data_IF_763956241303
#
_entry.id   IF_763956241303
#
_cell.length_a   1.000
_cell.length_b   1.000
_cell.length_c   1.000
_cell.angle_alpha   90.00
_cell.angle_beta   90.00
_cell.angle_gamma   90.00
#
_symmetry.space_group_name_H-M   'P 1'
#
loop_
_entity.id
_entity.type
_entity.pdbx_description
1 polymer ?
#
# COMPACT_ATOMS: atom_id res chain seq x y z
N UNK A 1 3.91 -32.77 7.96
CA UNK A 1 4.10 -33.79 6.63
C UNK A 1 5.22 -33.31 5.97
N UNK A 2 6.32 -34.57 5.64
CA UNK A 2 7.63 -34.48 5.29
C UNK A 2 7.34 -34.84 3.53
N UNK A 3 7.52 -33.88 2.61
CA UNK A 3 7.26 -33.82 1.15
C UNK A 3 8.53 -34.80 0.86
N UNK A 4 7.47 -36.00 0.30
CA UNK A 4 8.39 -36.44 -0.71
C UNK A 4 8.87 -35.96 -1.92
N UNK A 5 10.44 -36.10 -2.01
CA UNK A 5 11.22 -35.86 -3.21
C UNK A 5 12.16 -36.73 -3.62
N UNK A 6 12.03 -36.37 -5.12
CA UNK A 6 12.46 -37.96 -6.03
C UNK A 6 14.22 -37.63 -5.95
N UNK A 7 14.75 -36.82 -5.52
CA UNK A 7 16.18 -36.61 -4.78
C UNK A 7 16.10 -35.60 -4.29
N UNK A 8 16.83 -36.15 -3.05
CA UNK A 8 17.05 -35.02 -1.79
C UNK A 8 17.97 -34.72 -1.98
N UNK A 9 19.30 -35.52 -2.33
CA UNK A 9 21.10 -35.18 -2.63
C UNK A 9 20.83 -33.72 -3.50
N UNK A 10 20.52 -33.64 -4.68
CA UNK A 10 20.67 -32.97 -5.37
C UNK A 10 19.87 -31.70 -5.36
N UNK A 11 18.42 -31.72 -4.45
CA UNK A 11 18.00 -30.84 -4.32
C UNK A 11 18.66 -29.55 -2.72
N UNK A 12 19.28 -30.74 -1.79
CA UNK A 12 20.17 -30.08 -0.97
C UNK A 12 21.70 -29.83 -1.65
N UNK A 13 22.29 -29.94 -2.68
CA UNK A 13 23.66 -29.11 -3.54
C UNK A 13 22.95 -28.09 -3.79
N UNK A 14 21.95 -28.15 -4.92
CA UNK A 14 21.00 -26.81 -5.44
C UNK A 14 20.89 -25.97 -4.33
N UNK A 15 19.82 -25.90 -3.29
CA UNK A 15 20.42 -25.29 -2.34
C UNK A 15 21.47 -24.50 -1.62
N UNK A 16 22.40 -25.55 -1.30
CA UNK A 16 23.71 -24.89 -1.04
C UNK A 16 24.20 -23.77 -2.05
N UNK A 17 24.20 -23.83 -3.11
CA UNK A 17 24.75 -23.13 -4.28
C UNK A 17 23.74 -22.42 -4.48
N UNK A 18 22.52 -21.72 -4.95
CA UNK A 18 21.70 -21.09 -5.04
C UNK A 18 21.63 -20.05 -4.27
N UNK A 19 21.21 -20.21 -2.74
CA UNK A 19 20.78 -19.53 -1.92
C UNK A 19 21.94 -18.40 -1.40
N UNK A 20 23.30 -18.67 -1.42
CA UNK A 20 23.69 -17.40 -1.23
C UNK A 20 23.94 -16.40 -2.39
N UNK A 21 23.61 -16.84 -3.64
CA UNK A 21 23.57 -16.10 -5.16
C UNK A 21 22.01 -15.31 -4.77
N UNK A 22 20.78 -15.60 -4.14
CA UNK A 22 19.75 -15.29 -3.83
C UNK A 22 19.95 -14.15 -2.13
N UNK A 23 21.54 -14.12 -1.86
CA UNK A 23 21.30 -12.91 -1.29
C UNK A 23 21.96 -12.06 -1.24
N UNK A 24 22.29 -11.65 -2.92
CA UNK A 24 23.32 -10.50 -3.49
C UNK A 24 22.08 -9.81 -3.59
N UNK A 25 22.91 -8.39 -4.62
CA UNK A 25 21.94 -7.29 -5.07
C UNK A 25 20.64 -6.90 -4.14
N UNK A 26 19.85 -7.20 -4.89
CA UNK A 26 18.52 -6.47 -5.18
C UNK A 26 17.63 -6.73 -3.07
N UNK A 27 18.42 -8.49 -3.03
CA UNK A 27 17.96 -8.65 -1.80
C UNK A 27 18.69 -8.57 -0.79
N UNK A 28 19.74 -8.12 -0.64
CA UNK A 28 20.49 -7.22 0.31
C UNK A 28 19.62 -5.53 0.71
N UNK A 29 18.90 -4.89 -0.57
CA UNK A 29 18.10 -3.78 0.29
C UNK A 29 17.44 -4.68 0.37
N UNK A 30 16.07 -5.25 0.26
CA UNK A 30 15.42 -6.29 0.80
C UNK A 30 15.28 -6.36 2.27
N UNK A 31 16.42 -6.85 2.42
CA UNK A 31 16.86 -7.51 3.82
C UNK A 31 16.89 -6.31 4.50
N UNK A 32 17.60 -5.25 4.24
CA UNK A 32 17.88 -4.12 4.89
C UNK A 32 16.73 -2.89 5.08
N UNK A 33 16.02 -2.85 4.15
CA UNK A 33 14.81 -1.69 4.43
C UNK A 33 13.45 -2.53 4.06
N UNK A 34 13.11 -3.53 3.55
CA UNK A 34 12.07 -4.26 3.29
C UNK A 34 11.74 -3.99 1.67
N UNK A 35 10.11 -4.23 1.11
CA UNK A 35 10.33 -3.53 -0.01
C UNK A 35 9.97 -2.03 0.13
N UNK A 36 9.44 -1.63 1.13
CA UNK A 36 9.77 -0.21 1.37
C UNK A 36 10.62 0.65 1.03
N UNK A 37 11.63 -0.10 0.57
CA UNK A 37 13.01 0.64 0.50
C UNK A 37 13.13 1.60 -0.86
N UNK A 38 12.22 0.64 -1.48
CA UNK A 38 11.60 1.56 -3.24
C UNK A 38 11.05 2.85 -2.96
N UNK A 39 10.48 3.48 -2.09
CA UNK A 39 9.50 4.37 -1.79
C UNK A 39 10.43 6.13 -2.38
N UNK A 40 11.48 6.05 -1.99
CA UNK A 40 12.04 6.91 -2.64
C UNK A 40 12.16 6.98 -3.97
N UNK A 41 12.73 6.48 -4.44
CA UNK A 41 13.41 5.96 -5.38
C UNK A 41 12.51 5.85 -6.79
N UNK A 42 11.19 5.55 -6.31
CA UNK A 42 10.14 4.87 -7.21
C UNK A 42 8.95 6.78 -6.79
N UNK A 43 9.43 7.90 -6.04
CA UNK A 43 9.07 9.06 -5.95
C UNK A 43 10.25 9.79 -7.18
N UNK A 44 11.60 9.58 -7.03
CA UNK A 44 12.47 10.38 -7.83
C UNK A 44 12.06 10.03 -9.19
N UNK A 45 11.42 8.67 -9.92
CA UNK A 45 11.57 8.19 -10.95
C UNK A 45 10.31 8.77 -11.72
N UNK A 46 9.00 9.27 -10.96
CA UNK A 46 7.95 9.82 -11.38
C UNK A 46 6.79 8.58 -11.26
N UNK A 47 7.68 7.26 -10.53
CA UNK A 47 6.37 5.77 -10.43
C UNK A 47 5.48 5.61 -9.06
N UNK A 48 5.87 6.75 -8.00
CA UNK A 48 5.03 6.30 -6.83
C UNK A 48 3.63 7.13 -7.43
N UNK A 49 2.44 6.88 -6.49
CA UNK A 49 1.14 6.88 -6.70
C UNK A 49 0.66 8.49 -5.56
N UNK A 50 0.48 9.39 -6.16
CA UNK A 50 0.63 10.83 -5.03
C UNK A 50 -0.74 11.30 -5.43
N UNK A 51 -1.48 11.69 -4.51
CA UNK A 51 -2.69 12.48 -4.70
C UNK A 51 -3.93 11.81 -5.86
N UNK A 52 -4.19 10.04 -5.44
CA UNK A 52 -4.54 9.77 -6.68
C UNK A 52 -3.90 9.79 -7.73
N UNK A 53 -3.17 9.24 -7.91
CA UNK A 53 -2.56 9.21 -9.19
C UNK A 53 -2.19 10.84 -9.77
N UNK A 54 -2.83 12.27 -9.45
CA UNK A 54 -3.02 13.11 -10.09
C UNK A 54 -1.28 14.01 -9.95
N UNK A 55 -0.83 14.02 -8.64
CA UNK A 55 0.63 14.55 -8.27
C UNK A 55 1.73 13.29 -9.01
N UNK A 56 2.88 14.64 -9.40
CA UNK A 56 4.25 14.01 -9.91
C UNK A 56 5.48 13.98 -8.85
N UNK A 57 5.51 14.94 -7.50
CA UNK A 57 6.31 15.08 -6.75
C UNK A 57 5.62 15.08 -5.06
N UNK A 58 6.32 13.97 -4.49
CA UNK A 58 6.32 14.08 -2.74
C UNK A 58 7.57 13.84 -2.15
N UNK A 59 8.54 14.50 -2.15
CA UNK A 59 9.92 13.98 -2.21
C UNK A 59 10.09 13.79 -0.21
N UNK A 60 9.45 15.09 -0.06
CA UNK A 60 10.04 15.44 1.70
C UNK A 60 9.04 14.35 2.37
N UNK A 61 7.50 13.93 1.81
CA UNK A 61 6.50 12.95 2.59
C UNK A 61 6.96 11.94 2.31
N UNK A 62 7.39 10.94 0.96
CA UNK A 62 7.94 9.81 0.55
C UNK A 62 9.34 9.34 1.36
N UNK A 63 9.59 10.53 1.57
CA UNK A 63 11.10 10.41 2.10
C UNK A 63 10.87 10.00 3.88
N UNK A 64 9.59 10.58 4.61
CA UNK A 64 8.93 10.60 5.55
C UNK A 64 8.39 8.92 6.13
N UNK A 65 8.06 8.75 4.60
CA UNK A 65 7.25 7.42 4.93
C UNK A 65 8.30 5.83 4.41
N UNK A 66 9.45 6.36 4.16
CA UNK A 66 9.59 5.41 3.32
C UNK A 66 10.71 4.14 4.12
N UNK A 67 10.76 3.18 3.49
CA UNK A 67 11.75 2.15 4.25
C UNK A 67 13.03 2.26 5.03
N UNK A 68 13.76 3.44 4.51
CA UNK A 68 14.79 3.86 5.42
C UNK A 68 14.13 4.77 6.61
N UNK A 69 13.59 5.49 6.22
CA UNK A 69 12.79 6.29 7.18
C UNK A 69 12.63 4.82 8.79
N UNK A 70 11.71 3.84 7.82
CA UNK A 70 11.09 2.82 9.09
C UNK A 70 12.69 2.09 10.10
N UNK A 71 13.49 2.14 9.00
CA UNK A 71 14.34 1.41 9.47
C UNK A 71 14.93 1.91 10.42
N UNK A 72 14.93 3.29 10.51
CA UNK A 72 15.63 4.41 10.91
C UNK A 72 15.32 4.37 12.63
N UNK A 73 13.57 4.53 12.57
CA UNK A 73 12.78 4.69 13.98
C UNK A 73 12.05 3.99 14.20
N UNK A 74 11.22 3.44 13.75
CA UNK A 74 10.11 2.17 14.29
C UNK A 74 10.67 0.38 14.08
N UNK A 75 11.58 0.15 13.16
CA UNK A 75 11.63 -1.21 13.29
C UNK A 75 12.26 -1.84 14.29
N UNK A 76 11.43 -2.74 14.85
CA UNK A 76 11.91 -3.18 15.62
C UNK A 76 12.13 -5.09 15.42
N UNK A 77 12.29 -5.88 14.51
CA UNK A 77 12.39 -6.93 13.98
C UNK A 77 12.53 -7.34 12.56
N UNK A 78 13.04 -8.26 11.78
CA UNK A 78 12.57 -8.99 11.04
C UNK A 78 11.98 -10.29 10.80
N UNK A 79 11.65 -10.65 9.97
CA UNK A 79 10.78 -12.18 9.64
C UNK A 79 11.13 -13.03 8.20
N UNK A 80 11.27 -14.42 8.86
CA UNK A 80 11.17 -14.81 6.82
C UNK A 80 10.06 -15.85 7.12
N UNK A 81 9.39 -15.40 5.47
CA UNK A 81 8.66 -16.82 5.20
C UNK A 81 9.07 -17.87 5.36
N UNK A 82 8.52 -18.72 5.26
CA UNK A 82 8.56 -20.46 5.60
C UNK A 82 10.12 -20.70 5.35
N UNK A 83 11.01 -21.15 4.41
CA UNK A 83 12.18 -21.23 4.25
C UNK A 83 13.02 -20.22 3.03
N UNK A 84 12.83 -18.82 3.54
CA UNK A 84 13.50 -18.02 2.15
C UNK A 84 14.25 -17.60 3.30
N UNK A 85 15.24 -17.19 2.76
CA UNK A 85 16.21 -16.56 2.63
C UNK A 85 16.90 -15.67 2.38
N UNK A 86 16.05 -14.64 2.24
CA UNK A 86 16.33 -12.94 2.12
C UNK A 86 15.70 -12.18 3.32
N UNK A 87 14.67 -12.78 4.10
CA UNK A 87 14.51 -12.11 5.46
C UNK A 87 14.01 -10.48 5.24
N UNK A 88 12.86 -10.59 4.07
CA UNK A 88 12.36 -9.19 3.91
C UNK A 88 11.30 -8.47 4.41
N UNK A 89 10.60 -9.54 5.49
CA UNK A 89 9.49 -9.28 6.52
C UNK A 89 9.82 -8.13 7.74
N UNK A 90 9.22 -7.32 7.70
CA UNK A 90 9.31 -6.07 8.68
C UNK A 90 8.80 -6.12 9.91
N UNK A 91 9.09 -6.16 11.05
CA UNK A 91 8.21 -5.87 12.81
C UNK A 91 8.31 -4.86 12.92
N UNK A 92 7.57 -3.48 12.84
CA UNK A 92 7.82 -2.39 13.10
C UNK A 92 6.80 -2.31 14.65
N UNK A 93 7.05 -1.07 15.25
CA UNK A 93 6.39 -0.77 16.72
C UNK A 93 5.78 0.81 16.40
N UNK A 94 5.22 1.28 16.57
CA UNK A 94 4.71 3.25 16.67
C UNK A 94 4.96 3.76 18.00
N UNK A 95 5.81 4.78 17.59
CA UNK A 95 6.68 4.93 19.11
C UNK A 95 6.58 6.05 19.52
N UNK A 96 5.34 6.97 19.06
CA UNK A 96 5.26 8.23 18.90
C UNK A 96 3.68 8.13 18.91
N UNK A 97 2.74 9.35 18.92
CA UNK A 97 1.41 10.21 18.72
C UNK A 97 0.54 9.24 19.08
N UNK A 98 -0.66 9.27 18.39
CA UNK A 98 -1.75 8.75 19.19
C UNK A 98 -2.38 6.70 18.89
N UNK A 99 -0.70 6.62 18.21
CA UNK A 99 -1.15 5.21 17.87
C UNK A 99 0.20 4.42 18.87
N UNK A 100 1.08 5.08 19.54
CA UNK A 100 2.44 4.78 20.30
C UNK A 100 1.58 3.40 20.96
N UNK A 101 2.40 2.11 20.34
CA UNK A 101 2.95 0.95 21.03
C UNK A 101 2.01 0.02 20.45
N UNK A 102 1.60 -0.11 19.37
CA UNK A 102 1.10 -0.72 17.93
C UNK A 102 2.17 -1.22 17.52
N UNK A 103 2.14 -2.80 17.14
CA UNK A 103 3.22 -3.48 17.12
C UNK A 103 2.52 -4.33 15.78
N UNK A 104 2.90 -4.53 15.07
CA UNK A 104 2.57 -5.43 13.67
C UNK A 104 3.66 -5.84 12.37
N UNK A 105 3.46 -6.63 11.97
CA UNK A 105 3.97 -6.68 10.26
C UNK A 105 3.96 -5.79 9.49
N UNK A 106 5.09 -5.67 8.83
CA UNK A 106 4.73 -4.57 7.03
C UNK A 106 5.05 -2.91 7.73
N UNK A 107 4.24 -1.74 7.54
CA UNK A 107 3.77 -2.07 6.10
C UNK A 107 4.90 -2.79 4.95
N UNK A 108 4.58 -3.02 3.89
CA UNK A 108 5.39 -3.02 2.80
C UNK A 108 5.28 -2.05 1.87
N UNK A 109 5.70 -1.98 0.44
CA UNK A 109 5.91 -0.83 -0.67
C UNK A 109 4.39 -0.57 -1.09
N UNK A 110 3.57 -1.40 -1.33
CA UNK A 110 2.41 -1.48 -1.77
C UNK A 110 1.54 -0.38 -0.91
N UNK A 111 1.26 -1.14 0.49
CA UNK A 111 0.32 -0.43 1.45
C UNK A 111 1.29 1.32 1.65
N UNK A 112 2.41 1.37 2.28
CA UNK A 112 3.46 2.72 2.23
C UNK A 112 2.65 3.22 1.34
N UNK A 113 2.31 3.30 -0.42
CA UNK A 113 2.29 4.42 -1.31
C UNK A 113 0.97 4.48 -1.43
N UNK A 114 -0.40 3.67 -1.09
CA UNK A 114 -1.38 3.77 -1.25
C UNK A 114 -2.33 4.10 -0.43
N UNK A 115 -1.54 3.82 0.75
CA UNK A 115 -2.09 4.45 2.30
C UNK A 115 -1.31 5.61 2.63
N UNK A 116 -0.50 6.20 2.23
CA UNK A 116 0.53 7.30 2.31
C UNK A 116 0.05 7.90 1.26
N UNK A 117 1.55 7.98 0.66
CA UNK A 117 1.92 9.18 -0.84
C UNK A 117 0.57 9.25 -1.66
N UNK A 118 -0.34 8.14 -2.24
CA UNK A 118 -1.91 8.15 -2.54
C UNK A 118 -2.73 9.26 -2.01
N UNK A 119 -2.73 9.65 -0.77
CA UNK A 119 -3.66 9.97 0.46
C UNK A 119 -3.39 11.24 0.77
N UNK A 120 -1.56 11.32 0.44
CA UNK A 120 -0.64 12.58 1.05
C UNK A 120 -0.45 12.59 2.26
N UNK A 121 -0.72 11.52 2.89
CA UNK A 121 -0.23 10.96 4.12
C UNK A 121 1.00 10.63 4.58
N UNK A 122 2.15 11.30 5.29
CA UNK A 122 3.65 11.34 5.40
C UNK A 122 3.75 11.07 6.91
N UNK A 123 2.81 10.43 7.76
CA UNK A 123 3.39 10.42 8.99
C UNK A 123 3.48 8.83 8.94
N UNK A 124 4.40 8.10 9.13
CA UNK A 124 5.01 6.57 8.92
C UNK A 124 3.96 5.79 10.58
N UNK A 125 3.90 6.61 11.41
CA UNK A 125 2.90 5.91 12.70
C UNK A 125 1.11 5.87 12.06
N UNK A 126 0.91 6.53 11.50
CA UNK A 126 -0.45 6.76 11.30
C UNK A 126 -0.37 5.73 9.66
N UNK A 127 0.42 5.37 8.32
CA UNK A 127 0.35 4.42 7.77
C UNK A 127 0.82 3.44 8.17
N UNK A 128 1.41 2.66 9.03
CA UNK A 128 1.11 1.82 10.59
C UNK A 128 -0.01 1.52 11.00
N UNK A 129 -0.68 2.31 11.53
CA UNK A 129 -1.77 2.10 12.05
C UNK A 129 -3.12 2.05 10.83
N UNK A 130 -3.02 2.40 9.88
CA UNK A 130 -3.64 1.67 8.48
C UNK A 130 -3.42 0.54 7.77
N UNK A 131 -2.23 0.31 7.81
CA UNK A 131 -1.51 -1.18 7.26
C UNK A 131 -2.50 -2.35 8.83
N UNK A 132 -2.01 -1.73 10.29
CA UNK A 132 -2.88 -2.60 11.10
C UNK A 132 -4.25 -2.99 10.91
N UNK A 133 -5.11 -1.97 10.58
CA UNK A 133 -6.58 -2.43 10.53
C UNK A 133 -7.08 -2.53 9.58
N UNK A 134 -6.10 -2.61 8.24
CA UNK A 134 -6.31 -3.41 7.17
C UNK A 134 -5.99 -4.83 7.45
N UNK A 135 -5.26 -5.21 8.43
CA UNK A 135 -4.38 -6.78 8.35
C UNK A 135 -5.65 -7.37 9.43
N UNK A 136 -6.29 -6.68 10.40
CA UNK A 136 -7.19 -7.07 11.35
C UNK A 136 -8.71 -7.24 10.71
N UNK A 137 -9.08 -6.11 9.96
CA UNK A 137 -10.08 -6.17 9.07
C UNK A 137 -10.15 -7.36 8.09
N UNK A 138 -9.18 -7.67 7.49
CA UNK A 138 -8.86 -8.83 6.21
C UNK A 138 -9.61 -7.67 4.91
N UNK A 139 -8.85 -6.53 5.08
CA UNK A 139 -9.05 -5.55 3.91
C UNK A 139 -7.64 -5.66 2.88
N UNK A 140 -7.78 -5.69 1.68
CA UNK A 140 -6.82 -5.29 0.98
C UNK A 140 -5.84 -3.73 0.70
N UNK A 141 -4.71 -3.38 1.22
CA UNK A 141 -4.64 -2.33 1.31
C UNK A 141 -4.38 -0.98 -0.05
N UNK A 142 -4.14 -1.99 -1.25
CA UNK A 142 -4.09 -1.62 -2.48
C UNK A 142 -5.55 -0.76 -2.85
N UNK A 143 -6.42 -1.62 -2.49
CA UNK A 143 -7.50 -1.21 -2.97
C UNK A 143 -8.36 -0.66 -1.79
N UNK A 144 -7.71 -0.53 -0.50
CA UNK A 144 -8.86 0.41 0.17
C UNK A 144 -8.09 1.39 0.17
N UNK A 145 -6.56 1.91 0.01
CA UNK A 145 -5.95 3.23 -0.22
C UNK A 145 -6.67 3.62 -1.58
N UNK A 146 -6.30 2.85 -2.96
CA UNK A 146 -6.96 3.51 -3.76
C UNK A 146 -8.98 3.85 -3.95
N UNK A 147 -9.72 3.34 -3.23
CA UNK A 147 -10.72 3.21 -2.81
C UNK A 147 -10.87 4.78 -2.25
N UNK A 148 -10.04 5.06 -0.60
CA UNK A 148 -9.74 6.25 -0.09
C UNK A 148 -9.07 7.14 -0.45
N UNK A 149 -8.49 6.97 -1.80
CA UNK A 149 -7.84 7.89 -2.70
C UNK A 149 -8.50 9.10 -3.85
N UNK A 150 -9.81 8.03 -4.16
CA UNK A 150 -10.99 8.70 -4.88
C UNK A 150 -11.92 9.67 -3.96
N UNK A 151 -12.26 9.10 -2.84
CA UNK A 151 -13.15 9.77 -2.13
C UNK A 151 -12.40 11.16 -1.70
N UNK A 152 -11.24 10.98 -1.30
CA UNK A 152 -10.79 12.54 -1.43
C UNK A 152 -10.47 13.36 -2.34
N UNK A 153 -10.57 12.67 -3.82
CA UNK A 153 -11.07 13.59 -4.83
C UNK A 153 -11.91 13.75 -5.13
N UNK A 154 -12.88 12.87 -4.80
CA UNK A 154 -14.43 13.34 -5.05
C UNK A 154 -14.88 14.23 -4.18
N UNK A 155 -14.91 14.20 -2.91
CA UNK A 155 -14.67 15.32 -1.67
C UNK A 155 -14.27 16.65 -2.38
N UNK A 156 -13.02 16.91 -2.87
CA UNK A 156 -11.99 17.70 -3.39
C UNK A 156 -12.90 18.29 -4.33
N UNK A 157 -13.71 17.85 -5.63
CA UNK A 157 -14.09 18.45 -6.51
C UNK A 157 -15.55 18.43 -6.69
N UNK A 158 -15.89 18.45 -5.20
CA UNK A 158 -17.49 18.53 -5.07
C UNK A 158 -18.56 17.64 -5.08
N UNK A 159 -18.02 16.07 -5.40
CA UNK A 159 -19.32 15.57 -6.17
C UNK A 159 -19.86 14.51 -4.78
N UNK A 160 -18.76 14.64 -3.66
CA UNK A 160 -19.11 13.88 -2.35
C UNK A 160 -19.41 15.05 -1.33
N UNK A 161 -20.35 15.12 -0.97
CA UNK A 161 -20.37 16.56 0.49
C UNK A 161 -20.00 15.50 2.29
N UNK A 162 -20.07 16.73 3.14
CA UNK A 162 -19.70 16.58 4.08
C UNK A 162 -21.13 15.80 4.78
N UNK A 163 -22.16 16.22 4.19
CA UNK A 163 -23.37 15.45 4.59
C UNK A 163 -23.50 13.51 3.89
N UNK A 164 -22.69 13.61 2.93
CA UNK A 164 -23.12 11.77 2.26
C UNK A 164 -21.83 11.35 2.77
N UNK A 165 -21.02 12.19 3.53
CA UNK A 165 -19.68 11.16 4.33
C UNK A 165 -20.03 10.97 5.74
N UNK A 166 -21.12 11.36 6.27
CA UNK A 166 -21.90 11.54 7.75
C UNK A 166 -20.63 12.32 8.89
N UNK A 167 -20.62 13.36 7.56
CA UNK A 167 -19.44 14.41 8.37
C UNK A 167 -17.83 14.28 8.85
N UNK A 168 -17.42 13.30 8.16
CA UNK A 168 -16.06 12.89 7.41
C UNK A 168 -15.91 13.54 7.12
N UNK A 169 -14.57 14.01 6.57
CA UNK A 169 -13.97 15.16 5.81
C UNK A 169 -12.66 14.33 5.05
N UNK A 170 -12.89 13.50 4.12
CA UNK A 170 -11.77 13.29 3.30
C UNK A 170 -11.23 14.08 2.44
N UNK A 171 -10.41 15.16 3.27
CA UNK A 171 -9.53 16.00 2.39
C UNK A 171 -7.84 15.38 2.42
N UNK A 172 -7.09 15.70 1.11
CA UNK A 172 -5.66 15.13 1.78
C UNK A 172 -4.87 15.12 2.78
N UNK A 173 -4.30 14.46 3.04
CA UNK A 173 -3.44 14.36 4.46
C UNK A 173 -4.04 14.63 5.64
N UNK A 174 -5.31 14.23 5.53
CA UNK A 174 -6.49 13.74 6.86
C UNK A 174 -6.12 12.47 7.61
N UNK A 175 -5.13 12.40 8.41
CA UNK A 175 -5.23 10.98 9.24
C UNK A 175 -6.18 10.70 9.59
N UNK A 176 -7.24 11.34 10.39
CA UNK A 176 -8.45 10.68 10.86
C UNK A 176 -9.07 10.41 10.34
N UNK A 177 -9.71 11.22 8.70
CA UNK A 177 -10.64 10.39 8.14
C UNK A 177 -9.92 9.29 7.08
N UNK A 178 -8.45 9.15 6.79
CA UNK A 178 -8.03 7.66 6.49
C UNK A 178 -8.39 7.05 7.37
N UNK A 179 -8.17 6.89 8.88
CA UNK A 179 -8.37 5.86 9.74
C UNK A 179 -10.10 5.29 10.07
N UNK A 180 -10.94 6.43 9.80
CA UNK A 180 -12.09 6.50 9.94
C UNK A 180 -12.60 5.47 8.72
N UNK A 181 -12.27 6.01 7.76
CA UNK A 181 -12.84 5.42 6.54
C UNK A 181 -12.60 3.95 5.99
N UNK A 182 -11.22 3.73 6.49
CA UNK A 182 -10.61 2.51 6.64
C UNK A 182 -12.02 1.57 7.57
N UNK A 183 -12.52 1.58 9.01
CA UNK A 183 -13.29 1.30 9.89
C UNK A 183 -14.71 1.08 9.25
N UNK A 184 -15.15 2.49 8.34
CA UNK A 184 -16.51 2.47 7.87
C UNK A 184 -16.95 1.06 6.47
N UNK A 185 -15.65 1.41 5.80
CA UNK A 185 -15.42 -0.06 4.87
C UNK A 185 -15.54 -1.18 5.63
N UNK A 186 -14.93 -1.90 6.60
CA UNK A 186 -14.82 -2.90 7.12
C UNK A 186 -16.39 -2.95 7.74
N UNK A 187 -16.81 -2.47 8.50
CA UNK A 187 -18.04 -2.26 8.86
C UNK A 187 -19.38 -2.49 7.96
N UNK A 188 -19.25 -1.96 6.51
CA UNK A 188 -19.86 -1.34 5.91
C UNK A 188 -21.18 -0.87 6.25
N UNK A 189 -20.55 0.56 6.79
CA UNK A 189 -21.67 1.63 7.53
C UNK A 189 -21.41 2.72 7.12
N UNK A 190 -22.42 3.78 6.78
CA UNK A 190 -21.98 4.78 6.63
C UNK A 190 -21.51 4.94 4.86
N UNK A 191 -20.36 6.29 5.07
CA UNK A 191 -19.45 6.39 3.69
C UNK A 191 -18.73 4.88 3.26
N UNK A 192 -18.96 3.74 4.17
CA UNK A 192 -18.37 2.35 3.73
C UNK A 192 -19.29 1.84 2.94
N UNK A 193 -20.45 2.45 2.96
CA UNK A 193 -21.50 1.08 1.92
C UNK A 193 -20.98 1.53 0.53
N UNK A 194 -20.91 2.77 0.20
CA UNK A 194 -20.43 3.40 -0.89
C UNK A 194 -19.04 2.74 -1.27
N UNK A 195 -18.04 3.05 -0.59
CA UNK A 195 -16.40 2.76 -0.27
C UNK A 195 -16.00 1.14 -0.42
N UNK A 196 -17.23 0.25 -0.12
CA UNK A 196 -16.74 -0.87 0.10
C UNK A 196 -17.33 -1.83 -0.60
N UNK A 197 -17.78 -0.90 -1.95
CA UNK A 197 -17.84 -1.77 -3.00
C UNK A 197 -16.65 -1.81 -4.37
N UNK A 198 -15.45 -1.22 -3.70
CA UNK A 198 -14.29 -1.01 -4.66
C UNK A 198 -14.60 0.60 -5.87
N UNK A 199 -13.66 0.69 -6.35
CA UNK A 199 -13.83 2.21 -6.75
C UNK A 199 -14.51 2.69 -8.19
N UNK A 200 -14.51 0.93 -8.54
CA UNK A 200 -15.37 1.14 -10.11
C UNK A 200 -16.78 1.42 -10.19
N UNK A 201 -17.67 0.43 -8.54
CA UNK A 201 -18.98 0.62 -8.16
C UNK A 201 -19.38 1.95 -7.18
N UNK A 202 -18.16 2.44 -6.28
CA UNK A 202 -18.46 3.95 -6.38
C UNK A 202 -18.22 4.56 -6.73
N UNK A 203 -17.65 4.85 -8.20
CA UNK A 203 -18.06 5.70 -9.14
C UNK A 203 -19.12 5.86 -9.94
N UNK A 204 -19.88 4.57 -10.20
CA UNK A 204 -21.29 4.38 -10.96
C UNK A 204 -21.69 5.35 -9.80
N UNK A 205 -22.05 4.93 -8.43
CA UNK A 205 -22.82 5.66 -7.34
C UNK A 205 -22.62 7.23 -7.52
N UNK A 206 -21.33 7.54 -7.12
CA UNK A 206 -21.70 9.11 -7.51
C UNK A 206 -21.86 9.68 -8.48
N UNK A 207 -21.16 8.95 -9.43
CA UNK A 207 -21.36 10.04 -11.16
C UNK A 207 -20.93 11.01 -11.35
N UNK A 208 -21.39 12.02 -12.25
CA UNK A 208 -20.55 12.95 -12.97
C UNK A 208 -19.43 12.69 -13.48
N UNK A 209 -18.40 13.27 -12.89
CA UNK A 209 -16.60 13.27 -13.37
C UNK A 209 -16.01 12.01 -12.76
N UNK A 210 -17.10 11.37 -11.59
CA UNK A 210 -16.64 10.26 -10.72
C UNK A 210 -15.60 9.32 -11.46
N UNK A 211 -16.17 8.54 -13.12
CA UNK A 211 -14.76 7.46 -13.98
C UNK A 211 -13.76 8.67 -13.79
N UNK A 212 -13.88 9.37 -14.44
CA UNK A 212 -12.37 10.09 -14.88
C UNK A 212 -11.20 10.06 -13.81
N UNK A 213 -11.53 9.62 -12.73
CA UNK A 213 -10.24 9.72 -11.47
C UNK A 213 -10.53 8.31 -10.97
N UNK A 214 -11.02 7.08 -11.60
CA UNK A 214 -12.21 6.13 -10.52
C UNK A 214 -10.61 4.82 -10.91
N UNK A 215 -9.39 5.22 -10.63
CA UNK A 215 -8.03 4.51 -11.19
C UNK A 215 -8.12 3.09 -11.08
N UNK A 216 -9.03 2.37 -12.08
CA UNK A 216 -8.67 0.66 -12.29
C UNK A 216 -8.74 0.20 -13.48
N UNK A 217 -8.17 -0.77 -13.66
CA UNK A 217 -8.27 -2.24 -14.68
C UNK A 217 -9.25 -3.54 -14.26
N UNK A 218 -10.41 -3.56 -15.24
CA UNK A 218 -11.12 -4.35 -15.08
C UNK A 218 -11.89 -4.30 -13.72
N UNK A 219 -11.76 -3.14 -13.02
CA UNK A 219 -12.66 -2.66 -11.74
C UNK A 219 -11.50 -3.22 -10.38
N UNK A 220 -10.18 -3.13 -10.74
CA UNK A 220 -9.07 -3.74 -9.54
C UNK A 220 -8.41 -2.33 -9.93
N UNK A 221 -8.20 -1.84 -8.46
CA UNK A 221 -7.32 -1.06 -8.50
C UNK A 221 -5.73 -1.40 -8.55
N UNK A 222 -4.66 -0.64 -9.41
CA UNK A 222 -3.74 -1.14 -9.79
C UNK A 222 -2.56 -0.84 -8.55
N UNK A 223 -1.49 -0.97 -8.67
CA UNK A 223 -0.18 -1.56 -7.47
C UNK A 223 0.17 -0.27 -8.13
N UNK A 224 0.71 0.39 -6.80
CA UNK A 224 1.74 1.51 -6.64
C UNK A 224 2.96 1.49 -7.56
N UNK A 225 2.52 1.53 -8.87
CA UNK A 225 3.54 1.73 -9.87
C UNK A 225 2.57 2.54 -11.26
N UNK A 226 3.56 4.02 -11.50
CA UNK A 226 2.66 4.72 -12.40
C UNK A 226 3.21 4.17 -13.61
N UNK A 227 1.60 4.15 -14.13
CA UNK A 227 2.32 3.26 -15.75
C UNK A 227 2.62 4.77 -16.99
N UNK A 228 2.44 5.95 -16.50
CA UNK A 228 3.40 6.59 -17.69
C UNK A 228 4.53 7.03 -17.12
N UNK A 229 5.21 6.37 -15.99
CA UNK A 229 6.83 6.45 -15.83
C UNK A 229 7.52 5.06 -16.63
N UNK A 230 6.23 4.36 -16.80
CA UNK A 230 7.11 2.91 -17.10
C UNK A 230 5.59 2.00 -18.22
N UNK A 231 6.07 2.85 -19.55
CA UNK A 231 4.51 2.55 -20.34
C UNK A 231 4.54 0.97 -20.62
N UNK A 232 5.64 -0.23 -19.96
CA UNK A 232 5.42 -1.54 -20.05
C UNK A 232 4.53 -1.69 -19.02
N UNK A 233 4.51 -1.52 -18.10
CA UNK A 233 3.88 -1.51 -16.73
C UNK A 233 1.76 -1.35 -17.60
N UNK A 234 1.92 -0.74 -18.27
CA UNK A 234 0.51 -0.58 -18.78
C UNK A 234 -0.34 -0.93 -19.60
N UNK A 235 0.32 -1.40 -20.12
CA UNK A 235 0.19 -3.15 -21.20
C UNK A 235 0.15 -3.95 -20.00
N UNK A 236 0.65 -3.98 -19.26
CA UNK A 236 0.60 -5.43 -18.10
C UNK A 236 -0.98 -5.36 -17.33
N UNK A 237 -0.70 -4.57 -16.80
CA UNK A 237 -2.33 -3.73 -16.04
C UNK A 237 -3.15 -4.11 -17.35
N UNK A 238 -3.72 -3.66 -18.88
CA UNK A 238 -4.36 -3.68 -19.35
C UNK A 238 -4.63 -4.85 -19.22
N UNK A 239 -3.37 -6.35 -19.83
CA UNK A 239 -3.70 -7.34 -19.77
C UNK A 239 -3.83 -8.66 -19.12
N UNK A 240 -3.73 -7.59 -17.51
CA UNK A 240 -3.42 -8.82 -16.53
C UNK A 240 -4.87 -9.56 -16.52
N UNK A 241 -4.56 -10.91 -16.02
CA UNK A 241 -6.16 -12.10 -15.61
C UNK A 241 -6.56 -11.51 -14.67
N UNK A 242 -6.45 -10.75 -14.10
CA UNK A 242 -6.99 -10.53 -12.78
C UNK A 242 -7.47 -9.55 -12.20
N UNK A 243 -7.64 -8.18 -13.55
CA UNK A 243 -7.55 -6.93 -13.28
C UNK A 243 -6.42 -6.62 -13.67
#
# INVERSE_FOLDING_TARGET
KEVEVANENLIRDLMKRIAPLMKEDIARALKQFGTSGGVEYCEHIGNLPIKNWYQGNFKEGAKRISGQAMANTILTNRYHCGRCVINCGRVVKAVDGPYKGIEIGGPEYETIALLGSNCLINDLSVVVKANELCNRYGLDTISTGGVIGFAMEAYERGLITKKDTGGIKPTWGNSSALIEMIHCIAQRKGLGELLGNGVRQAADIVGGAAHEFAIHVKGLEPPAHDPRARFSIALGYATSNRG
#
